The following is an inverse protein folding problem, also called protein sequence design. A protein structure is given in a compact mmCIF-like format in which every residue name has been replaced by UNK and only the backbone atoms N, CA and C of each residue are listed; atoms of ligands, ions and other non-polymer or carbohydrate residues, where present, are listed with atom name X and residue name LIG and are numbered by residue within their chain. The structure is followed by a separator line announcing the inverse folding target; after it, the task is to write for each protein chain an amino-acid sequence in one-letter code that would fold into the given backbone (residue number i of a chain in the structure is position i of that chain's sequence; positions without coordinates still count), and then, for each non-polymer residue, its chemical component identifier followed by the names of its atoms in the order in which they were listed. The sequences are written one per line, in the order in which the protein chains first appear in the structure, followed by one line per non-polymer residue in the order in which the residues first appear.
data_IF_285345836193
#
_entry.id   IF_285345836193
#
_cell.length_a   1.000
_cell.length_b   1.000
_cell.length_c   1.000
_cell.angle_alpha   90.00
_cell.angle_beta   90.00
_cell.angle_gamma   90.00
#
_symmetry.space_group_name_H-M   'P 1'
#
loop_
_entity.id
_entity.type
_entity.pdbx_description
1 polymer ?
#
# COMPACT_ATOMS: atom_id res chain seq x y z
N UNK A 1 -2.77 7.50 -1.58
CA UNK A 1 -1.03 7.07 -1.70
C UNK A 1 -0.85 5.87 -0.98
N UNK A 2 -0.13 4.83 -2.13
CA UNK A 2 0.22 3.55 -1.48
C UNK A 2 1.88 3.55 -1.77
N UNK A 3 2.33 3.11 -0.38
CA UNK A 3 4.10 2.98 -0.29
C UNK A 3 3.75 2.18 0.27
N UNK A 4 5.37 1.48 -0.10
CA UNK A 4 5.93 -0.25 -0.47
C UNK A 4 6.79 -0.57 0.55
N UNK A 5 6.74 -1.64 1.52
CA UNK A 5 7.65 -1.34 2.59
C UNK A 5 8.78 -2.93 2.00
N UNK A 6 9.57 -3.56 1.45
CA UNK A 6 9.80 -4.44 1.44
C UNK A 6 9.81 -5.56 2.29
N UNK A 7 9.75 -6.78 1.88
CA UNK A 7 10.53 -7.93 2.89
C UNK A 7 11.12 -8.67 2.43
N UNK A 8 12.31 -8.84 2.84
CA UNK A 8 13.24 -10.10 2.68
C UNK A 8 13.02 -11.41 3.14
N UNK A 9 13.40 -12.26 2.75
CA UNK A 9 14.26 -13.73 3.39
C UNK A 9 14.97 -13.71 4.43
N UNK A 10 14.59 -14.09 5.60
CA UNK A 10 16.23 -13.62 6.52
C UNK A 10 17.33 -14.38 6.37
N UNK A 11 17.53 -15.61 5.74
CA UNK A 11 18.10 -16.85 5.52
C UNK A 11 18.98 -16.37 4.14
N UNK A 12 18.55 -15.89 3.27
CA UNK A 12 19.00 -15.93 1.85
C UNK A 12 19.64 -14.25 1.68
N UNK A 13 19.00 -13.46 2.50
CA UNK A 13 18.52 -12.07 2.06
C UNK A 13 18.30 -11.47 0.81
N UNK A 14 17.12 -12.28 -0.01
CA UNK A 14 16.58 -12.00 -0.98
C UNK A 14 15.15 -10.89 -0.68
N UNK A 15 14.58 -10.30 -1.80
CA UNK A 15 13.60 -9.92 -1.78
C UNK A 15 12.55 -11.05 -2.11
N UNK A 16 11.35 -10.61 -1.26
CA UNK A 16 10.56 -11.94 -1.49
C UNK A 16 9.29 -11.27 -1.65
N UNK A 17 9.22 -9.61 -1.39
CA UNK A 17 7.90 -9.01 -1.78
C UNK A 17 7.49 -7.68 -0.82
N UNK A 18 6.76 -6.59 -1.04
CA UNK A 18 6.22 -6.10 0.08
C UNK A 18 5.00 -5.59 0.35
N UNK A 19 5.11 -4.85 1.41
CA UNK A 19 4.01 -4.70 2.19
C UNK A 19 2.81 -3.01 1.70
N UNK A 20 2.07 -3.22 0.56
CA UNK A 20 1.54 -2.51 0.86
C UNK A 20 1.06 -1.07 1.96
N UNK A 21 1.55 -0.10 2.20
CA UNK A 21 0.84 0.24 2.82
C UNK A 21 0.25 1.87 2.96
N UNK A 22 -0.70 2.14 3.03
CA UNK A 22 -1.75 3.10 2.76
C UNK A 22 -1.21 4.69 3.23
N UNK A 23 -1.36 5.95 2.67
CA UNK A 23 -0.66 6.95 3.31
C UNK A 23 -1.39 8.08 3.06
N UNK A 24 -1.66 8.70 3.97
CA UNK A 24 -2.84 10.36 3.20
C UNK A 24 -1.63 11.60 3.42
N UNK A 25 -1.17 12.13 1.92
CA UNK A 25 -0.72 13.37 2.19
C UNK A 25 -2.34 14.47 1.84
N UNK A 26 -2.80 14.75 3.07
CA UNK A 26 -3.77 15.73 2.70
C UNK A 26 -3.36 17.32 2.57
N UNK A 27 -4.01 17.96 1.46
CA UNK A 27 -3.37 18.99 0.69
C UNK A 27 -3.09 20.05 1.57
N UNK A 28 -3.45 20.37 2.60
CA UNK A 28 -3.48 21.43 3.64
C UNK A 28 -2.55 20.79 4.81
N UNK A 29 -2.68 19.45 5.24
CA UNK A 29 -2.38 19.02 6.51
C UNK A 29 -0.93 18.13 6.25
N UNK A 30 -0.86 18.23 4.82
CA UNK A 30 0.31 17.54 4.73
C UNK A 30 0.40 15.76 5.35
N UNK A 31 1.15 15.12 5.52
CA UNK A 31 1.25 13.52 6.14
C UNK A 31 0.18 13.53 7.25
N UNK A 32 -0.62 12.45 7.39
CA UNK A 32 -1.45 11.80 8.17
C UNK A 32 -1.33 10.27 8.22
N UNK A 33 -0.80 10.11 9.02
CA UNK A 33 -0.47 8.74 9.65
C UNK A 33 -2.14 7.47 9.29
N UNK A 34 -1.59 6.61 9.07
CA UNK A 34 -2.99 5.70 9.21
C UNK A 34 -3.45 5.62 10.62
N UNK A 35 -2.39 5.25 11.32
CA UNK A 35 -3.45 5.43 13.49
C UNK A 35 -4.07 6.72 13.36
N UNK A 36 -4.29 7.75 12.44
CA UNK A 36 -5.26 9.02 13.12
C UNK A 36 -6.36 8.92 11.59
N UNK A 37 -5.95 8.54 10.68
CA UNK A 37 -7.45 8.25 10.01
C UNK A 37 -8.15 7.17 9.60
N UNK A 38 -7.72 5.85 9.87
CA UNK A 38 -8.27 4.34 9.92
C UNK A 38 -9.24 3.88 10.86
N UNK A 39 -9.14 5.16 11.79
CA UNK A 39 -10.26 4.85 13.21
C UNK A 39 -11.35 5.80 12.52
N UNK A 40 -10.92 6.67 11.98
CA UNK A 40 -12.27 7.84 11.63
C UNK A 40 -12.91 6.88 10.05
N UNK A 41 -12.68 6.32 8.85
CA UNK A 41 -12.98 5.68 7.86
C UNK A 41 -13.68 4.30 8.51
N UNK A 42 -13.16 3.77 9.53
CA UNK A 42 -14.08 2.91 10.44
C UNK A 42 -15.71 3.00 11.02
N UNK A 43 -15.38 4.34 11.69
CA UNK A 43 -16.20 5.33 12.23
C UNK A 43 -17.37 5.55 11.01
N UNK A 44 -17.09 5.68 10.12
CA UNK A 44 -17.92 6.27 9.23
C UNK A 44 -18.29 4.92 7.70
N UNK A 45 -18.14 4.34 8.05
CA UNK A 45 -17.92 2.50 6.98
C UNK A 45 -17.28 3.07 5.93
N UNK A 46 -16.58 4.29 5.71
CA UNK A 46 -15.55 4.56 4.61
C UNK A 46 -14.21 3.37 4.36
N UNK A 47 -14.36 2.60 5.61
CA UNK A 47 -13.21 1.70 5.64
C UNK A 47 -13.25 0.52 4.56
N UNK A 48 -13.94 0.24 3.88
CA UNK A 48 -14.66 -0.90 3.23
C UNK A 48 -13.99 -0.61 1.80
N UNK A 49 -14.71 0.70 1.33
CA UNK A 49 -14.64 1.32 -0.33
C UNK A 49 -12.92 1.47 -0.39
N UNK A 50 -12.33 2.22 0.57
CA UNK A 50 -10.85 2.50 0.92
C UNK A 50 -10.11 1.28 0.79
N UNK A 51 -10.54 0.26 1.52
CA UNK A 51 -9.99 -1.21 1.25
C UNK A 51 -10.02 -1.15 -0.13
N UNK A 52 -11.53 -1.90 -0.83
CA UNK A 52 -11.04 -2.08 -2.24
C UNK A 52 -10.45 -1.30 -2.96
N UNK A 53 -10.68 0.06 -2.98
CA UNK A 53 -9.55 1.21 -3.76
C UNK A 53 -8.25 0.63 -4.02
N UNK A 54 -7.62 0.90 -2.66
CA UNK A 54 -6.01 0.06 -2.22
C UNK A 54 -6.01 -1.55 -2.90
N UNK A 55 -6.69 -1.77 -2.41
CA UNK A 55 -6.17 -3.49 -3.40
C UNK A 55 -6.00 -3.18 -4.86
N UNK A 56 -7.14 -2.79 -5.66
CA UNK A 56 -6.97 -2.91 -7.03
C UNK A 56 -6.06 -1.82 -7.16
N UNK A 57 -5.88 -0.88 -6.48
CA UNK A 57 -4.08 -0.22 -6.84
C UNK A 57 -2.71 -0.75 -6.74
N UNK A 58 -2.91 -1.52 -5.54
CA UNK A 58 -2.23 -2.54 -5.59
C UNK A 58 -1.75 -3.80 -6.54
N UNK A 59 -3.20 -4.17 -6.97
CA UNK A 59 -2.96 -4.66 -8.30
C UNK A 59 -2.23 -4.48 -9.22
N UNK A 60 -2.90 -2.97 -9.58
CA UNK A 60 -2.37 -2.68 -10.92
C UNK A 60 -0.78 -2.34 -11.13
N UNK A 61 -0.34 -1.73 -9.68
CA UNK A 61 0.79 -1.70 -9.54
C UNK A 61 2.00 -2.52 -9.50
N UNK A 62 1.64 -4.01 -8.94
CA UNK A 62 2.47 -5.14 -8.92
C UNK A 62 2.36 -5.66 -10.56
N UNK A 63 1.13 -5.54 -11.45
CA UNK A 63 1.16 -5.59 -12.89
C UNK A 63 1.76 -5.13 -13.84
N UNK A 64 1.62 -3.57 -13.67
CA UNK A 64 2.85 -2.55 -13.84
C UNK A 64 4.46 -2.69 -13.61
N UNK A 65 5.02 -3.35 -12.25
CA UNK A 65 5.91 -3.76 -12.49
C UNK A 65 6.59 -5.28 -12.71
N UNK A 66 5.65 -6.31 -13.04
CA UNK A 66 5.80 -7.55 -13.73
C UNK A 66 5.74 -7.02 -15.39
N UNK A 67 5.26 -6.06 -15.99
CA UNK A 67 5.45 -5.49 -17.41
C UNK A 67 7.15 -4.87 -17.25
N UNK A 68 7.43 -3.93 -16.53
CA UNK A 68 8.62 -2.94 -16.50
C UNK A 68 9.44 -3.87 -15.92
N UNK A 69 9.57 -5.08 -15.51
CA UNK A 69 10.91 -6.04 -15.17
C UNK A 69 10.68 -7.64 -15.20
N UNK A 70 11.15 -8.17 -16.13
CA UNK A 70 10.57 -9.24 -16.30
C UNK A 70 10.87 -10.29 -15.43
N UNK A 71 9.70 -11.08 -14.80
CA UNK A 71 9.97 -12.16 -13.74
C UNK A 71 10.65 -11.72 -12.54
N UNK A 72 10.38 -11.61 -11.90
CA UNK A 72 10.57 -12.29 -9.95
C UNK A 72 9.85 -10.80 -9.18
N UNK A 73 8.78 -10.29 -9.19
CA UNK A 73 7.87 -9.99 -8.39
C UNK A 73 6.42 -10.54 -8.03
#
# INVERSE_FOLDING_TARGET
ELWYQPKFDLKTYQLVGVEALVRWNHPEKGYIGPELFIPIAEQNDLILDLGEHLIETAIKQRAEWAEAFDHDF
#
